data_IF_657363717332
#
_entry.id   IF_657363717332
#
_cell.length_a   1.000
_cell.length_b   1.000
_cell.length_c   1.000
_cell.angle_alpha   90.00
_cell.angle_beta   90.00
_cell.angle_gamma   90.00
#
_symmetry.space_group_name_H-M   'P 1'
#
loop_
_entity.id
_entity.type
_entity.pdbx_description
1 polymer ?
#
# COMPACT_ATOMS: atom_id res chain seq x y z
N UNK A 1 35.50 -23.28 -18.34
CA UNK A 1 35.15 -25.07 -18.67
C UNK A 1 36.34 -25.12 -17.74
N UNK A 2 35.52 -26.03 -16.34
CA UNK A 2 35.17 -27.42 -16.61
C UNK A 2 34.62 -27.03 -15.23
N UNK A 3 33.13 -27.57 -14.77
CA UNK A 3 32.38 -28.32 -13.44
C UNK A 3 33.04 -29.41 -12.76
N UNK A 4 33.00 -29.74 -11.56
CA UNK A 4 32.96 -30.78 -10.71
C UNK A 4 31.68 -30.29 -9.74
N UNK A 5 30.69 -31.09 -9.87
CA UNK A 5 29.81 -31.72 -8.51
C UNK A 5 30.77 -32.86 -7.75
N UNK A 6 30.10 -32.84 -6.57
CA UNK A 6 30.26 -33.91 -5.50
C UNK A 6 29.09 -34.37 -4.67
N UNK A 7 28.24 -34.91 -5.02
CA UNK A 7 27.44 -35.37 -3.63
C UNK A 7 27.48 -36.83 -3.56
N UNK A 8 27.70 -37.10 -2.31
CA UNK A 8 27.19 -38.29 -1.38
C UNK A 8 27.98 -38.36 -0.24
N UNK A 9 27.19 -38.78 0.88
CA UNK A 9 26.24 -39.27 1.46
C UNK A 9 26.24 -40.12 2.83
N UNK A 10 25.33 -39.79 4.29
CA UNK A 10 25.96 -40.78 5.24
C UNK A 10 24.40 -40.51 5.88
N UNK A 11 23.60 -41.41 5.93
CA UNK A 11 22.46 -41.79 6.91
C UNK A 11 22.59 -40.96 8.41
N UNK A 12 21.61 -40.49 9.06
CA UNK A 12 19.94 -40.76 9.44
C UNK A 12 20.75 -42.04 10.76
N UNK A 13 20.19 -40.73 12.01
CA UNK A 13 19.19 -41.73 13.00
C UNK A 13 18.31 -40.98 13.54
N UNK A 14 17.16 -41.27 14.31
CA UNK A 14 16.01 -40.99 14.46
C UNK A 14 15.95 -40.41 15.64
N UNK A 15 15.30 -39.33 16.82
CA UNK A 15 13.80 -38.77 16.34
C UNK A 15 13.49 -37.89 17.00
N UNK A 16 11.84 -37.52 17.52
CA UNK A 16 10.85 -38.00 16.97
C UNK A 16 10.36 -36.17 16.93
N UNK A 17 9.10 -36.62 15.92
CA UNK A 17 8.31 -35.88 15.53
C UNK A 17 6.99 -35.16 15.79
N UNK A 18 6.34 -33.79 16.35
CA UNK A 18 5.06 -33.84 15.99
C UNK A 18 4.88 -33.09 15.45
N UNK A 19 4.15 -33.06 14.15
CA UNK A 19 3.39 -32.09 13.94
C UNK A 19 2.39 -33.00 12.77
N UNK A 20 1.10 -33.40 13.43
CA UNK A 20 0.00 -33.53 13.08
C UNK A 20 -0.81 -32.14 12.78
N UNK A 21 -1.57 -31.43 11.93
CA UNK A 21 -2.57 -32.47 9.93
C UNK A 21 -3.39 -31.96 9.47
N UNK A 22 -3.03 -31.43 8.76
CA UNK A 22 -4.41 -30.68 7.82
C UNK A 22 -4.25 -31.83 6.88
N UNK A 23 -4.82 -32.65 6.11
CA UNK A 23 -4.85 -33.25 4.98
C UNK A 23 -5.76 -33.21 3.82
N UNK A 24 -5.32 -32.89 2.86
CA UNK A 24 -5.88 -32.38 1.44
C UNK A 24 -6.43 -33.87 0.62
N UNK A 25 -7.48 -34.41 0.61
CA UNK A 25 -7.70 -35.14 -0.30
C UNK A 25 -7.97 -34.03 -1.68
N UNK A 26 -7.77 -34.74 -2.88
CA UNK A 26 -8.37 -34.30 -4.04
C UNK A 26 -9.49 -35.45 -4.42
N UNK A 27 -10.54 -34.04 -5.53
CA UNK A 27 -11.47 -35.05 -6.17
C UNK A 27 -11.21 -34.42 -7.26
N UNK A 28 -10.84 -35.33 -7.80
CA UNK A 28 -11.12 -35.27 -9.44
C UNK A 28 -12.45 -35.04 -9.75
N UNK A 29 -12.49 -34.26 -11.34
CA UNK A 29 -13.45 -34.44 -12.38
C UNK A 29 -12.82 -33.85 -13.40
N UNK A 30 -13.00 -34.63 -14.89
CA UNK A 30 -12.13 -33.60 -16.16
C UNK A 30 -13.32 -32.74 -16.48
N UNK A 31 -13.46 -32.22 -17.10
CA UNK A 31 -13.54 -32.20 -19.03
C UNK A 31 -13.56 -31.05 -19.42
N UNK A 32 -12.61 -31.37 -20.67
CA UNK A 32 -12.55 -30.73 -21.75
C UNK A 32 -13.24 -29.72 -22.34
N UNK A 33 -12.98 -28.23 -23.02
CA UNK A 33 -12.78 -27.98 -24.28
C UNK A 33 -14.36 -28.40 -24.98
N UNK A 34 -15.20 -27.17 -25.64
CA UNK A 34 -15.49 -26.86 -27.09
C UNK A 34 -16.04 -25.07 -27.29
N UNK A 35 -15.47 -24.68 -27.84
CA UNK A 35 -16.31 -23.23 -28.53
C UNK A 35 -16.91 -23.79 -29.68
N UNK A 36 -17.77 -22.94 -30.14
CA UNK A 36 -17.42 -22.31 -31.27
C UNK A 36 -18.67 -20.95 -31.19
N UNK A 37 -17.85 -19.91 -32.22
CA UNK A 37 -18.38 -19.16 -33.08
C UNK A 37 -19.49 -18.90 -33.76
N UNK A 38 -20.29 -17.82 -33.96
CA UNK A 38 -21.15 -17.58 -34.66
C UNK A 38 -22.42 -17.06 -34.40
N UNK A 39 -23.37 -15.72 -35.28
CA UNK A 39 -24.40 -15.48 -35.69
C UNK A 39 -25.81 -15.00 -34.91
N UNK A 40 -25.80 -13.57 -35.05
CA UNK A 40 -27.23 -13.00 -35.24
C UNK A 40 -28.08 -13.47 -35.84
N UNK A 41 -29.27 -13.17 -36.02
CA UNK A 41 -30.34 -12.18 -35.25
C UNK A 41 -32.02 -12.85 -35.74
N UNK A 42 -32.50 -11.96 -34.59
CA UNK A 42 -33.73 -11.47 -35.15
C UNK A 42 -35.39 -12.44 -34.28
N UNK A 43 -35.82 -10.91 -33.83
CA UNK A 43 -37.67 -11.11 -33.40
C UNK A 43 -37.97 -12.63 -32.64
N UNK A 44 -39.00 -11.81 -31.68
CA UNK A 44 -40.10 -10.66 -31.31
C UNK A 44 -41.13 -11.27 -30.34
N UNK A 45 -41.93 -10.42 -29.25
CA UNK A 45 -42.91 -10.53 -29.30
C UNK A 45 -43.76 -11.78 -28.15
N UNK A 46 -44.11 -11.07 -27.21
CA UNK A 46 -45.36 -11.21 -26.23
C UNK A 46 -45.68 -12.09 -25.30
N UNK A 47 -46.39 -12.13 -24.21
CA UNK A 47 -46.43 -11.58 -23.15
C UNK A 47 -47.24 -12.50 -22.14
N UNK A 48 -48.19 -12.33 -20.95
CA UNK A 48 -48.92 -12.10 -20.10
C UNK A 48 -48.67 -13.73 -19.03
N UNK A 49 -48.60 -12.89 -17.79
CA UNK A 49 -49.12 -13.09 -16.66
C UNK A 49 -49.20 -13.53 -15.38
N UNK A 50 -48.78 -13.42 -13.93
CA UNK A 50 -48.70 -14.26 -12.79
C UNK A 50 -48.30 -15.30 -12.62
N UNK A 51 -47.72 -15.96 -11.53
CA UNK A 51 -48.26 -15.07 -9.89
C UNK A 51 -47.07 -15.54 -8.83
N UNK A 52 -47.38 -14.63 -7.87
CA UNK A 52 -46.36 -14.66 -6.84
C UNK A 52 -45.57 -15.47 -5.67
N UNK A 53 -44.51 -15.18 -5.18
CA UNK A 53 -44.20 -15.81 -4.10
C UNK A 53 -42.41 -15.83 -4.61
N UNK A 54 -41.71 -15.00 -4.47
CA UNK A 54 -40.07 -15.38 -3.49
C UNK A 54 -39.63 -14.25 -3.72
N UNK A 55 -39.63 -12.79 -2.98
CA UNK A 55 -39.00 -12.03 -2.29
C UNK A 55 -38.95 -11.61 -0.83
N UNK A 56 -37.67 -12.92 -0.97
CA UNK A 56 -37.26 -13.00 0.59
C UNK A 56 -35.54 -13.18 0.50
N UNK A 57 -35.11 -12.51 -0.12
CA UNK A 57 -33.62 -12.59 -0.82
C UNK A 57 -33.30 -11.98 0.28
N UNK A 58 -32.85 -12.45 1.67
CA UNK A 58 -32.09 -12.49 2.10
C UNK A 58 -30.30 -11.67 2.16
N UNK A 59 -30.48 -10.40 2.28
CA UNK A 59 -28.78 -9.77 2.26
C UNK A 59 -28.17 -10.55 3.31
N UNK A 60 -27.20 -11.58 2.77
CA UNK A 60 -26.41 -11.82 3.34
C UNK A 60 -25.24 -10.79 3.26
N UNK A 61 -24.60 -10.06 3.97
CA UNK A 61 -23.60 -9.27 4.64
C UNK A 61 -22.33 -9.80 3.96
N UNK A 62 -22.09 -8.87 2.67
CA UNK A 62 -21.04 -9.05 2.17
C UNK A 62 -19.95 -8.71 3.20
N UNK A 63 -19.35 -9.10 4.05
CA UNK A 63 -18.19 -8.64 4.97
C UNK A 63 -16.92 -7.95 4.29
N UNK A 64 -16.87 -6.86 3.73
CA UNK A 64 -16.24 -6.02 3.06
C UNK A 64 -15.01 -5.66 3.34
N UNK A 65 -14.01 -6.84 3.41
CA UNK A 65 -12.62 -6.73 3.89
C UNK A 65 -12.23 -5.62 2.63
N UNK A 66 -12.24 -4.50 3.44
CA UNK A 66 -11.09 -3.03 2.91
C UNK A 66 -9.70 -3.26 3.09
N UNK A 67 -9.43 -3.30 1.83
CA UNK A 67 -7.96 -3.79 1.12
C UNK A 67 -7.74 -2.46 0.86
N UNK A 68 -7.01 -1.30 1.74
CA UNK A 68 -7.10 0.28 1.54
C UNK A 68 -5.81 0.60 1.38
N UNK A 69 -4.70 -0.04 0.62
CA UNK A 69 -3.46 0.44 0.32
C UNK A 69 -3.13 1.89 0.08
N UNK A 70 -1.87 2.16 0.78
CA UNK A 70 -1.57 3.93 0.88
C UNK A 70 -0.19 3.58 -0.01
N UNK A 71 0.32 5.05 -0.61
CA UNK A 71 1.16 5.36 -1.50
C UNK A 71 1.81 6.77 -0.10
N UNK A 72 3.01 7.06 0.39
CA UNK A 72 3.59 7.92 0.32
C UNK A 72 4.35 8.38 -0.55
N UNK A 73 3.62 8.61 -1.84
CA UNK A 73 4.66 9.30 -2.87
C UNK A 73 4.62 10.54 -2.45
N UNK A 74 6.09 11.41 -2.01
CA UNK A 74 5.77 12.42 -2.29
C UNK A 74 7.46 12.69 -1.14
N UNK A 75 8.55 12.78 -1.59
CA UNK A 75 9.76 13.36 -0.43
C UNK A 75 10.07 14.93 -0.60
N UNK A 76 9.72 15.10 1.01
CA UNK A 76 9.65 16.61 1.55
C UNK A 76 10.44 17.33 0.72
N UNK A 77 10.36 17.83 -0.43
CA UNK A 77 10.88 19.26 -0.43
C UNK A 77 9.90 20.17 -0.28
N UNK A 78 9.96 20.79 1.34
CA UNK A 78 9.04 21.85 1.53
C UNK A 78 8.15 22.53 1.07
N UNK A 79 6.62 22.02 0.94
CA UNK A 79 5.85 23.17 1.01
C UNK A 79 5.25 22.84 2.06
N UNK A 80 5.31 23.79 2.69
CA UNK A 80 4.52 24.24 4.36
C UNK A 80 3.63 23.56 4.32
N UNK A 81 3.21 22.51 5.07
CA UNK A 81 2.50 22.14 5.43
C UNK A 81 1.27 23.10 6.24
N UNK A 82 -0.10 23.50 6.11
CA UNK A 82 -0.94 24.28 6.89
C UNK A 82 -1.68 23.51 7.83
N UNK A 83 -1.11 23.53 9.07
CA UNK A 83 -2.19 22.81 9.98
C UNK A 83 -1.96 21.37 9.63
N UNK A 84 -3.10 20.32 9.92
CA UNK A 84 -3.11 19.04 10.08
C UNK A 84 -2.76 18.04 9.02
N UNK A 85 -2.76 18.40 8.16
CA UNK A 85 -2.67 17.97 6.53
C UNK A 85 -1.14 17.86 6.45
N UNK A 86 -0.14 16.46 6.66
CA UNK A 86 0.62 17.01 5.89
C UNK A 86 1.00 16.59 4.54
N UNK A 87 0.34 15.63 3.85
CA UNK A 87 0.83 15.56 2.21
C UNK A 87 -0.74 14.59 1.97
N UNK A 88 -0.81 15.06 0.49
CA UNK A 88 -1.68 14.72 -0.33
C UNK A 88 -1.23 13.70 -1.83
N UNK A 89 -1.23 11.92 -1.31
CA UNK A 89 -0.75 11.37 -2.57
C UNK A 89 -1.55 10.42 -2.86
N UNK A 90 -1.36 9.50 -3.70
CA UNK A 90 -2.16 8.79 -4.34
C UNK A 90 -2.46 7.86 -4.05
N UNK A 91 -4.15 7.39 -3.92
CA UNK A 91 -4.49 5.93 -3.17
C UNK A 91 -3.79 4.43 -4.30
N UNK A 92 -3.30 4.09 -4.02
CA UNK A 92 -3.05 2.69 -4.59
C UNK A 92 -4.09 2.13 -5.25
N UNK A 93 -5.38 1.99 -5.25
CA UNK A 93 -6.58 1.76 -5.74
C UNK A 93 -6.30 2.12 -7.73
N UNK A 94 -5.16 3.30 -7.84
CA UNK A 94 -4.69 4.35 -8.82
C UNK A 94 -3.76 3.64 -9.38
N UNK A 95 -3.71 2.01 -10.24
CA UNK A 95 -2.08 1.69 -10.32
C UNK A 95 -1.55 2.71 -10.99
N UNK A 96 -2.11 3.84 -11.54
CA UNK A 96 -0.98 4.76 -12.50
C UNK A 96 -0.55 6.09 -11.65
N UNK A 97 -1.47 5.90 -10.73
CA UNK A 97 -1.11 7.27 -10.07
C UNK A 97 -2.44 7.78 -9.85
N UNK A 98 -2.57 9.47 -9.60
CA UNK A 98 -3.02 10.27 -9.63
C UNK A 98 -3.06 11.62 -11.23
N UNK A 99 -3.53 10.74 -12.10
CA UNK A 99 -3.23 11.28 -13.34
C UNK A 99 -4.61 12.31 -14.12
N UNK A 100 -3.44 13.24 -14.77
CA UNK A 100 -4.92 14.13 -14.92
C UNK A 100 -5.53 13.74 -16.49
N UNK A 101 -7.21 14.34 -16.08
CA UNK A 101 -8.04 13.43 -17.06
C UNK A 101 -9.13 12.23 -16.57
N UNK A 102 -8.16 11.86 -15.38
CA UNK A 102 -8.58 10.33 -14.90
C UNK A 102 -9.26 10.64 -13.42
N UNK A 103 -10.26 9.70 -13.38
CA UNK A 103 -10.78 9.37 -12.07
C UNK A 103 -9.88 9.49 -10.77
N UNK A 104 -10.14 10.22 -9.60
CA UNK A 104 -9.12 10.26 -8.38
C UNK A 104 -8.99 9.77 -7.48
N UNK A 105 -8.45 8.99 -6.83
CA UNK A 105 -8.83 8.46 -5.42
C UNK A 105 -6.89 8.85 -5.07
N UNK A 106 -7.07 9.13 -3.68
CA UNK A 106 -6.10 9.72 -2.80
C UNK A 106 -5.61 9.84 -1.70
N UNK A 107 -4.90 9.38 -0.81
CA UNK A 107 -4.64 9.25 0.66
C UNK A 107 -4.42 10.71 1.18
N UNK A 108 -5.11 11.03 2.19
CA UNK A 108 -4.76 12.62 2.86
C UNK A 108 -3.71 12.53 3.87
N UNK A 109 -2.60 12.61 4.52
CA UNK A 109 -1.83 11.91 5.69
C UNK A 109 -2.14 13.06 6.42
N UNK A 110 -2.32 12.63 7.88
CA UNK A 110 -2.74 13.94 8.78
C UNK A 110 -1.34 14.02 9.63
N UNK A 111 -0.64 15.25 10.42
CA UNK A 111 0.30 15.27 11.66
C UNK A 111 -0.47 16.29 12.81
N UNK A 112 0.33 16.49 13.46
CA UNK A 112 0.31 17.45 14.38
C UNK A 112 1.35 17.86 14.88
N UNK A 113 1.21 19.20 15.65
CA UNK A 113 2.39 20.24 16.15
C UNK A 113 3.40 19.87 16.79
N UNK A 114 3.39 18.55 17.44
CA UNK A 114 4.59 17.16 18.07
C UNK A 114 4.78 16.32 17.58
N UNK A 115 4.24 15.71 16.05
CA UNK A 115 4.92 14.83 15.74
C UNK A 115 4.43 14.84 14.12
N UNK A 116 5.31 15.57 13.28
CA UNK A 116 5.05 15.69 12.17
C UNK A 116 5.48 15.00 11.04
N UNK A 117 4.81 14.75 10.05
CA UNK A 117 5.11 13.85 8.67
C UNK A 117 5.09 12.32 9.32
N UNK A 118 6.22 11.69 8.81
CA UNK A 118 6.57 9.99 9.16
C UNK A 118 5.98 9.93 10.84
N UNK A 119 6.73 10.97 11.67
CA UNK A 119 6.58 10.52 12.81
C UNK A 119 4.93 10.52 13.46
N UNK A 120 4.17 11.17 12.97
CA UNK A 120 2.62 11.27 13.25
C UNK A 120 2.61 9.68 13.22
N UNK A 121 2.75 8.97 12.43
CA UNK A 121 2.53 7.63 11.94
C UNK A 121 3.23 6.89 12.73
N UNK A 122 3.98 6.77 13.77
CA UNK A 122 4.62 6.53 15.04
C UNK A 122 3.10 5.49 15.88
N UNK A 123 2.80 4.26 15.90
CA UNK A 123 2.22 3.53 16.56
C UNK A 123 1.78 3.94 18.42
N UNK A 124 3.13 5.03 18.86
CA UNK A 124 3.10 5.55 19.78
C UNK A 124 2.32 6.98 20.08
N UNK A 125 2.52 7.99 19.03
CA UNK A 125 1.40 8.93 18.69
C UNK A 125 0.20 8.37 17.97
N UNK A 126 -0.86 8.77 19.35
CA UNK A 126 -2.00 9.00 19.06
C UNK A 126 -2.70 9.96 18.06
N UNK A 127 -3.76 9.42 16.85
CA UNK A 127 -4.01 10.07 15.84
C UNK A 127 -4.94 11.00 16.20
N UNK A 128 -6.19 11.39 14.96
CA UNK A 128 -7.61 12.24 15.47
C UNK A 128 -8.43 11.69 15.75
N UNK A 129 -8.83 12.47 16.87
CA UNK A 129 -10.75 12.11 16.85
C UNK A 129 -11.60 12.93 16.62
N UNK A 130 -12.88 12.45 16.82
CA UNK A 130 -14.33 13.88 16.50
C UNK A 130 -14.65 14.00 17.74
N UNK A 131 -14.80 15.31 17.99
CA UNK A 131 -15.24 15.31 19.52
C UNK A 131 -16.87 15.34 19.67
N UNK A 132 -17.34 14.56 20.46
CA UNK A 132 -18.85 14.50 21.18
C UNK A 132 -19.50 16.21 20.26
N UNK A 133 -20.62 15.69 19.74
CA UNK A 133 -21.67 16.44 18.63
C UNK A 133 -20.79 17.11 17.50
N UNK A 134 -19.61 16.68 17.51
CA UNK A 134 -18.67 17.47 16.46
C UNK A 134 -18.57 16.83 14.87
N UNK A 135 -17.80 16.91 13.97
CA UNK A 135 -17.58 16.16 12.91
C UNK A 135 -16.38 16.51 12.07
N UNK A 136 -15.75 15.89 11.28
CA UNK A 136 -14.49 16.14 9.98
C UNK A 136 -14.87 16.23 8.96
N UNK A 137 -14.77 17.14 8.48
CA UNK A 137 -14.95 17.19 6.51
C UNK A 137 -13.91 17.47 5.98
N UNK A 138 -13.98 16.65 4.62
CA UNK A 138 -12.55 16.63 3.83
C UNK A 138 -12.90 17.35 2.71
N UNK A 139 -12.76 18.09 2.18
CA UNK A 139 -13.08 19.20 0.83
C UNK A 139 -11.85 18.83 -0.93
N UNK A 140 -12.48 18.58 -1.72
CA UNK A 140 -11.86 18.63 -2.47
C UNK A 140 -11.38 20.22 -2.79
N UNK A 141 -10.91 21.00 -2.94
CA UNK A 141 -10.94 22.60 -2.98
C UNK A 141 -10.72 22.58 -4.40
N UNK A 142 -9.70 22.03 -4.59
CA UNK A 142 -9.44 22.76 -6.30
C UNK A 142 -8.69 21.83 -7.02
N UNK A 143 -9.06 21.38 -8.34
CA UNK A 143 -8.15 20.58 -9.48
C UNK A 143 -9.09 19.13 -9.30
N UNK A 144 -10.22 19.09 -8.39
CA UNK A 144 -11.00 18.36 -8.47
C UNK A 144 -12.38 18.26 -9.26
N UNK A 145 -12.74 18.03 -10.32
CA UNK A 145 -14.07 17.83 -10.82
C UNK A 145 -14.46 17.08 -10.20
N UNK A 146 -15.88 17.32 -9.50
CA UNK A 146 -17.30 16.45 -9.35
C UNK A 146 -17.74 15.54 -10.16
N UNK A 147 -17.88 14.64 -9.92
CA UNK A 147 -19.13 13.77 -10.74
C UNK A 147 -20.86 13.58 -9.98
N UNK A 148 -21.67 14.48 -10.27
CA UNK A 148 -22.69 14.32 -9.54
C UNK A 148 -23.37 13.67 -9.35
N UNK A 149 -23.57 12.26 -10.39
CA UNK A 149 -23.99 11.09 -10.20
C UNK A 149 -23.48 9.99 -9.59
N UNK A 150 -22.33 10.48 -8.63
CA UNK A 150 -21.91 9.41 -8.08
C UNK A 150 -21.84 9.50 -6.56
N UNK A 151 -23.01 9.34 -5.63
CA UNK A 151 -23.19 10.00 -4.37
C UNK A 151 -21.70 9.68 -3.25
N UNK A 152 -21.36 10.87 -2.30
CA UNK A 152 -20.50 10.87 -1.47
C UNK A 152 -21.29 10.07 -0.05
N UNK A 153 -20.57 9.13 -0.18
CA UNK A 153 -21.18 8.21 0.61
C UNK A 153 -20.59 7.34 1.89
N UNK A 154 -20.57 6.06 2.46
CA UNK A 154 -19.82 5.32 3.33
C UNK A 154 -18.76 4.67 2.57
N UNK A 155 -19.11 4.34 1.09
CA UNK A 155 -18.27 3.40 0.47
C UNK A 155 -17.33 4.44 -0.03
N UNK A 156 -17.06 5.80 -0.09
CA UNK A 156 -16.41 6.63 -0.77
C UNK A 156 -15.05 7.23 -0.15
N UNK A 157 -14.78 6.97 1.25
CA UNK A 157 -14.13 7.44 2.07
C UNK A 157 -13.72 6.33 3.12
N UNK A 158 -12.37 6.20 3.72
CA UNK A 158 -12.19 5.07 4.72
C UNK A 158 -10.87 6.22 5.31
N UNK A 159 -11.41 6.18 6.91
CA UNK A 159 -10.55 6.38 7.75
C UNK A 159 -9.85 5.50 8.49
N UNK A 160 -8.26 5.68 8.39
CA UNK A 160 -7.22 4.82 8.66
C UNK A 160 -6.07 5.10 10.01
N UNK A 161 -5.85 4.40 10.48
CA UNK A 161 -5.70 4.08 12.28
C UNK A 161 -4.07 4.41 11.89
N UNK A 162 -3.36 3.69 10.94
CA UNK A 162 -1.75 3.79 10.37
C UNK A 162 -1.42 3.06 9.00
N UNK A 163 0.00 3.31 8.91
CA UNK A 163 0.32 2.32 7.47
C UNK A 163 1.47 1.17 7.96
N UNK A 164 1.18 0.40 7.00
CA UNK A 164 0.08 0.01 6.34
C UNK A 164 -1.09 -0.29 6.42
N UNK A 165 -1.95 0.30 5.85
CA UNK A 165 -3.77 -0.15 5.74
C UNK A 165 -4.19 -0.56 6.95
N UNK A 166 -4.48 0.01 7.95
CA UNK A 166 -5.00 -0.02 9.83
C UNK A 166 -6.09 0.58 9.36
N UNK A 167 -7.54 0.41 8.22
CA UNK A 167 -8.62 0.73 8.16
C UNK A 167 -9.49 0.50 9.59
N UNK A 168 -9.86 2.01 9.44
CA UNK A 168 -11.22 2.05 10.63
C UNK A 168 -12.80 1.76 9.53
N UNK A 169 -13.30 0.86 9.29
CA UNK A 169 -14.12 0.57 8.72
C UNK A 169 -15.11 1.60 9.64
N UNK A 170 -16.47 2.14 8.78
CA UNK A 170 -17.39 2.95 9.33
C UNK A 170 -18.42 1.98 10.55
N UNK A 171 -18.94 1.43 10.43
CA UNK A 171 -19.90 0.23 10.90
C UNK A 171 -18.97 -0.27 12.33
N UNK A 172 -17.64 -0.21 12.23
CA UNK A 172 -17.10 -0.81 13.35
C UNK A 172 -16.18 0.38 13.75
N UNK A 173 -15.93 1.19 13.36
CA UNK A 173 -15.32 2.43 14.39
C UNK A 173 -16.21 3.65 14.81
N UNK A 174 -18.23 3.59 13.84
CA UNK A 174 -18.73 4.70 14.53
C UNK A 174 -19.07 5.62 13.93
N UNK A 175 -18.92 5.55 12.53
CA UNK A 175 -19.27 6.49 11.86
C UNK A 175 -19.81 6.70 10.62
N UNK A 176 -20.49 7.70 9.93
CA UNK A 176 -20.99 7.93 8.71
C UNK A 176 -20.37 9.14 7.53
N UNK A 177 -20.88 8.12 6.32
CA UNK A 177 -20.10 9.49 5.60
C UNK A 177 -21.45 10.05 4.11
N UNK A 178 -21.22 11.22 4.30
CA UNK A 178 -21.84 12.16 4.04
C UNK A 178 -21.48 13.40 2.51
N UNK A 179 -22.36 13.94 2.01
CA UNK A 179 -21.86 14.66 1.03
C UNK A 179 -22.68 15.86 2.23
N UNK A 180 -21.73 17.43 2.23
CA UNK A 180 -21.38 18.27 2.98
C UNK A 180 -22.49 19.26 2.06
N UNK A 181 -22.60 20.62 2.64
CA UNK A 181 -23.42 21.85 2.17
C UNK A 181 -22.65 22.05 0.87
N UNK A 182 -21.37 22.15 0.48
CA UNK A 182 -20.53 22.08 -0.92
C UNK A 182 -20.42 20.50 -1.30
N UNK A 183 -20.82 20.48 -2.60
CA UNK A 183 -20.98 19.11 -3.45
C UNK A 183 -19.51 18.56 -3.14
N UNK A 184 -18.59 19.16 -3.10
CA UNK A 184 -17.07 18.49 -3.22
C UNK A 184 -16.59 18.62 -1.90
N UNK A 185 -17.71 18.55 -0.52
CA UNK A 185 -17.08 18.34 0.74
C UNK A 185 -17.60 17.05 1.23
N UNK A 186 -16.85 16.14 1.82
CA UNK A 186 -17.25 14.72 2.59
C UNK A 186 -17.54 15.18 4.51
N UNK A 187 -19.20 15.06 4.27
CA UNK A 187 -18.73 14.98 5.89
C UNK A 187 -18.71 13.85 6.48
N UNK A 188 -18.04 13.41 7.38
CA UNK A 188 -17.89 12.41 8.45
C UNK A 188 -18.21 12.95 10.10
N UNK A 189 -19.44 11.91 10.06
CA UNK A 189 -20.40 12.19 11.26
C UNK A 189 -19.84 10.97 12.00
N UNK A 190 -20.20 11.18 13.62
CA UNK A 190 -20.08 9.96 14.57
C UNK A 190 -21.28 9.77 14.59
N UNK A 191 -21.55 8.25 14.99
CA UNK A 191 -23.17 7.95 14.76
C UNK A 191 -23.09 7.94 16.73
N UNK A 192 -22.24 7.99 17.41
CA UNK A 192 -22.69 8.35 18.83
C UNK A 192 -22.56 9.73 19.32
N UNK A 193 -22.96 10.65 20.67
CA UNK A 193 -23.22 11.85 20.73
C UNK A 193 -21.81 11.50 21.69
N UNK A 194 -21.01 10.92 22.15
CA UNK A 194 -19.94 11.23 22.80
C UNK A 194 -18.72 10.86 21.60
N UNK A 195 -19.08 11.24 20.19
CA UNK A 195 -18.00 11.52 18.83
C UNK A 195 -16.97 10.16 18.67
N UNK A 196 -16.33 10.21 18.24
CA UNK A 196 -15.01 8.94 18.33
C UNK A 196 -14.01 9.70 19.33
N UNK A 197 -13.64 9.45 20.37
CA UNK A 197 -12.45 9.50 21.01
C UNK A 197 -11.36 8.50 20.19
N UNK A 198 -10.06 9.49 20.25
CA UNK A 198 -9.04 8.97 19.40
C UNK A 198 -8.20 7.78 20.02
N UNK A 199 -8.33 7.59 21.53
CA UNK A 199 -7.32 6.84 22.17
C UNK A 199 -8.28 5.43 22.21
N UNK A 200 -9.71 5.27 21.32
CA UNK A 200 -10.44 4.07 21.48
C UNK A 200 -10.55 4.24 19.77
N UNK A 201 -10.38 4.81 18.93
CA UNK A 201 -10.34 4.31 17.54
C UNK A 201 -8.84 3.24 17.22
N UNK A 202 -9.24 2.24 17.33
CA UNK A 202 -8.33 1.20 16.93
C UNK A 202 -9.09 -0.15 15.98
N UNK A 203 -7.87 0.08 15.01
CA UNK A 203 -8.38 -1.05 14.23
C UNK A 203 -9.22 -2.42 14.26
N UNK A 204 -10.14 -3.01 14.08
CA UNK A 204 -10.26 -4.62 14.11
C UNK A 204 -9.75 -5.71 13.41
N UNK A 205 -9.00 -5.27 12.54
CA UNK A 205 -8.37 -6.09 11.87
C UNK A 205 -7.53 -7.29 12.07
N UNK A 206 -7.13 -8.37 11.80
CA UNK A 206 -6.72 -9.39 12.52
C UNK A 206 -5.39 -9.50 13.22
N UNK A 207 -4.69 -8.94 11.50
CA UNK A 207 -2.84 -8.45 12.07
C UNK A 207 -2.86 -7.88 12.92
N UNK A 208 -3.41 -6.59 13.06
CA UNK A 208 -3.18 -5.58 14.61
C UNK A 208 -2.82 -6.05 15.47
N UNK A 209 -3.89 -7.11 15.77
CA UNK A 209 -4.04 -7.94 17.27
C UNK A 209 -2.10 -8.41 17.58
N UNK A 210 -1.98 -8.65 16.58
CA UNK A 210 -0.37 -8.74 17.00
C UNK A 210 0.85 -7.79 16.86
N UNK A 211 0.05 -6.68 16.53
CA UNK A 211 1.26 -5.03 16.42
C UNK A 211 1.50 -5.55 18.15
N UNK A 212 2.91 -4.86 18.95
CA UNK A 212 3.04 -4.58 20.00
C UNK A 212 2.47 -3.50 20.39
N UNK A 213 2.18 -2.64 19.75
CA UNK A 213 2.18 -1.28 20.19
C UNK A 213 0.88 -1.13 18.74
N UNK A 214 -0.42 -1.19 19.40
CA UNK A 214 -1.56 -0.91 18.65
C UNK A 214 -1.63 0.40 18.05
N UNK A 215 -1.67 1.03 16.88
CA UNK A 215 -2.38 2.13 15.88
C UNK A 215 -3.65 2.77 16.68
N UNK A 216 -3.72 4.01 17.17
CA UNK A 216 -4.87 4.52 17.12
C UNK A 216 -5.43 5.80 16.86
N UNK A 217 -6.67 7.03 16.58
CA UNK A 217 -6.96 7.80 15.89
C UNK A 217 -6.69 7.72 14.69
N UNK A 218 -7.33 8.61 13.97
CA UNK A 218 -7.55 8.67 12.53
C UNK A 218 -5.80 9.58 11.87
N UNK A 219 -5.38 8.70 11.55
CA UNK A 219 -3.75 9.47 10.91
C UNK A 219 -4.00 9.51 9.20
N UNK A 220 -4.65 8.64 8.67
CA UNK A 220 -4.76 8.94 7.12
C UNK A 220 -6.53 8.87 6.62
N UNK A 221 -6.80 9.96 5.89
CA UNK A 221 -8.02 9.52 5.04
C UNK A 221 -8.15 9.61 3.55
N UNK A 222 -8.39 8.06 3.41
CA UNK A 222 -8.38 7.05 1.90
C UNK A 222 -9.72 7.92 1.36
N UNK A 223 -9.39 8.33 -0.07
CA UNK A 223 -10.91 8.56 -0.33
C UNK A 223 -10.36 8.12 -1.77
N UNK A 224 -11.56 7.87 -2.83
CA UNK A 224 -11.88 7.34 -4.42
C UNK A 224 -12.35 6.10 -4.33
N UNK A 225 -12.78 5.33 -3.60
CA UNK A 225 -13.31 4.13 -3.86
C UNK A 225 -14.74 3.91 -4.43
N UNK A 226 -14.81 5.32 -4.56
CA UNK A 226 -16.04 5.22 -5.51
C UNK A 226 -16.15 6.06 -6.97
N UNK A 227 -14.73 6.31 -6.94
CA UNK A 227 -14.38 7.05 -8.21
C UNK A 227 -15.15 8.64 -8.57
N UNK A 228 -15.60 9.04 -7.53
CA UNK A 228 -16.35 10.77 -7.46
C UNK A 228 -15.70 11.62 -7.84
N UNK A 229 -14.73 11.86 -8.04
CA UNK A 229 -13.85 12.93 -8.37
C UNK A 229 -13.17 12.64 -9.98
N UNK A 230 -12.77 13.66 -10.90
CA UNK A 230 -11.79 13.30 -11.93
C UNK A 230 -10.54 14.77 -11.48
N UNK A 231 -9.58 14.51 -11.60
CA UNK A 231 -8.25 15.09 -11.57
C UNK A 231 -8.06 16.48 -12.58
N UNK A 232 -7.99 17.88 -12.26
CA UNK A 232 -8.08 18.39 -13.61
C UNK A 232 -7.05 19.60 -13.61
N UNK A 233 -6.59 20.29 -14.30
CA UNK A 233 -5.41 20.98 -13.91
C UNK A 233 -4.37 20.16 -13.64
N UNK A 234 -3.20 20.85 -13.52
CA UNK A 234 -1.93 20.53 -13.05
C UNK A 234 -1.64 19.97 -11.53
N UNK A 235 -2.42 21.15 -10.44
CA UNK A 235 -2.54 20.42 -9.07
C UNK A 235 -4.35 20.21 -8.57
N UNK A 236 -4.25 19.22 -7.53
CA UNK A 236 -5.20 19.38 -6.89
C UNK A 236 -4.80 19.71 -5.13
N UNK A 237 -6.20 20.58 -4.60
CA UNK A 237 -6.06 21.34 -3.39
C UNK A 237 -7.46 20.08 -2.41
N UNK A 238 -6.74 19.87 -1.33
CA UNK A 238 -7.44 19.01 0.12
C UNK A 238 -7.59 19.95 0.97
N UNK A 239 -8.59 20.43 1.62
CA UNK A 239 -8.55 20.94 2.85
C UNK A 239 -9.19 19.17 4.32
N UNK A 240 -8.80 19.77 5.05
CA UNK A 240 -9.31 19.03 6.16
C UNK A 240 -9.72 19.61 7.33
N UNK A 241 -10.64 19.89 8.12
CA UNK A 241 -11.38 20.10 9.53
C UNK A 241 -11.98 19.50 9.66
N UNK A 242 -11.69 19.68 11.29
CA UNK A 242 -12.61 18.83 12.19
C UNK A 242 -13.06 19.88 13.53
N UNK A 243 -14.50 19.65 13.52
CA UNK A 243 -15.67 20.58 14.05
C UNK A 243 -15.78 19.86 15.70
N UNK A 244 -15.86 20.74 16.76
CA UNK A 244 -16.71 19.87 17.96
C UNK A 244 -18.19 20.25 17.48
N UNK A 245 -18.87 20.10 18.76
CA UNK A 245 -20.28 19.73 19.10
C UNK A 245 -20.86 21.31 18.98
N UNK A 246 -20.27 22.70 18.93
CA UNK A 246 -21.26 23.61 18.75
C UNK A 246 -20.57 24.49 17.42
N UNK A 247 -19.92 23.27 17.01
CA UNK A 247 -19.58 23.89 15.61
C UNK A 247 -18.45 25.20 15.01
N UNK A 248 -17.24 24.64 15.84
CA UNK A 248 -15.84 25.75 15.91
C UNK A 248 -15.16 24.59 15.30
N UNK A 249 -14.25 24.89 14.60
CA UNK A 249 -12.88 24.16 14.10
C UNK A 249 -11.96 23.86 15.35
N UNK A 250 -11.28 23.06 15.65
CA UNK A 250 -10.58 22.92 16.39
C UNK A 250 -9.32 21.63 16.20
N UNK A 251 -9.28 21.98 14.52
CA UNK A 251 -8.06 21.25 13.63
C UNK A 251 -8.48 21.55 12.38
N UNK A 252 -7.65 22.57 11.76
CA UNK A 252 -7.68 22.58 10.41
C UNK A 252 -6.40 21.95 9.31
N UNK A 253 -6.35 21.90 8.23
CA UNK A 253 -5.16 22.05 7.60
C UNK A 253 -5.40 21.96 6.05
N UNK A 254 -4.01 21.63 4.89
CA UNK A 254 -4.53 21.65 3.42
C UNK A 254 -2.94 21.35 3.21
N UNK A 255 -3.27 20.73 2.05
CA UNK A 255 -1.66 20.40 1.29
C UNK A 255 -2.47 20.12 -0.41
N UNK A 256 -1.49 20.31 -0.86
CA UNK A 256 -1.50 20.15 -2.64
C UNK A 256 -1.20 18.77 -2.90
N UNK A 257 -1.49 18.18 -3.90
CA UNK A 257 -0.89 17.38 -4.68
C UNK A 257 -0.90 17.59 -6.56
N UNK A 258 0.29 17.03 -6.73
CA UNK A 258 0.76 17.27 -8.27
C UNK A 258 0.27 16.36 -9.18
N UNK A 259 -0.93 16.37 -10.22
CA UNK A 259 -1.32 15.91 -11.10
C UNK A 259 -0.29 14.90 -12.16
N UNK A 260 -0.13 13.62 -12.16
CA UNK A 260 0.71 13.36 -13.59
C UNK A 260 -0.05 14.04 -14.83
N UNK A 261 1.16 14.13 -15.53
CA UNK A 261 0.72 14.44 -17.16
C UNK A 261 0.40 13.06 -17.75
N UNK A 262 0.89 11.92 -17.62
CA UNK A 262 1.02 10.63 -17.86
C UNK A 262 0.83 9.42 -17.13
N UNK A 263 0.68 8.22 -16.95
CA UNK A 263 0.79 7.01 -16.23
C UNK A 263 2.30 7.26 -15.95
N UNK A 264 2.77 6.37 -14.78
CA UNK A 264 4.19 6.00 -14.41
C UNK A 264 4.15 4.78 -13.44
N UNK A 265 5.26 4.37 -13.48
CA UNK A 265 5.35 3.19 -12.29
C UNK A 265 5.13 3.25 -10.86
N UNK A 266 4.44 2.66 -9.88
CA UNK A 266 3.93 3.05 -8.68
C UNK A 266 4.00 1.95 -7.87
N UNK A 267 4.99 2.42 -6.53
CA UNK A 267 5.26 1.67 -5.53
C UNK A 267 4.48 2.23 -4.12
N UNK A 268 3.77 0.87 -3.71
CA UNK A 268 3.20 1.38 -2.21
C UNK A 268 3.46 0.24 -1.64
N UNK A 269 3.27 0.48 -0.52
CA UNK A 269 3.69 -0.53 0.91
C UNK A 269 2.13 -1.00 1.03
N UNK A 270 2.61 -2.40 1.54
CA UNK A 270 1.13 -3.30 1.57
C UNK A 270 1.19 -4.41 2.94
N UNK A 271 0.26 -4.69 3.00
CA UNK A 271 -0.19 -5.46 4.50
C UNK A 271 -0.34 -7.14 4.00
N UNK A 272 -0.41 -7.13 2.69
CA UNK A 272 -0.01 -8.49 1.89
C UNK A 272 1.32 -8.80 1.82
N UNK A 273 2.00 -10.45 2.11
CA UNK A 273 0.62 -11.06 2.61
C UNK A 273 -0.24 -11.39 3.95
N UNK A 274 1.16 -10.03 4.99
CA UNK A 274 1.16 -10.89 6.52
C UNK A 274 -0.27 -10.03 7.07
N UNK A 275 -1.38 -11.03 7.03
CA UNK A 275 -2.58 -10.91 7.34
C UNK A 275 -2.92 -9.37 8.22
N UNK A 276 -2.70 -8.36 7.56
CA UNK A 276 -3.04 -7.48 7.75
C UNK A 276 -1.85 -6.38 9.01
N UNK A 277 -1.16 -6.82 9.09
CA UNK A 277 -0.09 -6.24 10.57
C UNK A 277 0.63 -4.98 9.89
N UNK A 278 0.79 -4.49 10.82
CA UNK A 278 1.79 -3.15 10.73
C UNK A 278 3.20 -3.47 10.16
N UNK A 279 3.40 -3.40 9.20
CA UNK A 279 5.05 -3.70 9.22
C UNK A 279 5.97 -2.61 8.76
N UNK A 280 5.60 -1.59 8.71
CA UNK A 280 6.18 -0.08 9.50
C UNK A 280 6.50 -0.13 11.07
N UNK A 281 7.34 0.63 11.72
CA UNK A 281 7.47 0.71 12.78
C UNK A 281 8.19 -0.23 13.11
N UNK A 282 8.36 -1.28 12.78
CA UNK A 282 9.48 -2.64 13.61
C UNK A 282 10.16 -1.98 13.94
N UNK A 283 10.43 -3.35 15.69
CA UNK A 283 11.86 -3.23 16.13
C UNK A 283 12.63 -4.25 15.92
N UNK A 284 13.75 -3.82 16.53
CA UNK A 284 14.82 -5.39 16.12
C UNK A 284 16.01 -4.53 16.78
N UNK A 285 16.91 -5.08 17.15
CA UNK A 285 18.22 -4.98 17.60
C UNK A 285 19.11 -4.75 16.72
N UNK A 286 20.33 -4.42 17.27
CA UNK A 286 21.35 -4.01 16.22
C UNK A 286 22.19 -5.12 15.52
N UNK A 287 22.15 -5.38 14.06
CA UNK A 287 22.78 -6.05 13.62
C UNK A 287 21.58 -7.60 12.92
N UNK A 288 20.43 -7.23 13.83
CA UNK A 288 19.09 -8.16 13.25
C UNK A 288 18.30 -7.86 11.83
N UNK A 289 17.85 -8.88 11.35
CA UNK A 289 17.20 -8.56 10.20
C UNK A 289 15.77 -8.55 10.91
N UNK A 290 14.83 -7.51 9.80
CA UNK A 290 13.09 -7.06 9.46
C UNK A 290 12.74 -7.86 8.77
N UNK A 291 11.76 -9.20 9.03
CA UNK A 291 11.69 -10.12 7.69
C UNK A 291 12.11 -11.44 8.24
N UNK A 292 13.09 -11.56 9.19
CA UNK A 292 13.66 -13.16 9.71
C UNK A 292 13.82 -13.07 11.29
N UNK A 293 13.97 -11.77 12.01
CA UNK A 293 13.56 -11.84 13.26
C UNK A 293 12.07 -12.36 13.75
N UNK A 294 12.10 -12.88 15.17
CA UNK A 294 10.95 -13.33 15.67
C UNK A 294 9.90 -11.99 16.20
N UNK A 295 9.08 -11.93 15.84
CA UNK A 295 8.02 -10.76 15.51
C UNK A 295 7.94 -10.04 14.28
N UNK A 296 9.14 -10.03 13.50
CA UNK A 296 9.19 -8.88 12.40
C UNK A 296 8.31 -9.90 11.29
N UNK A 297 7.90 -9.05 10.38
CA UNK A 297 7.40 -9.19 9.07
C UNK A 297 8.14 -8.12 7.96
N UNK A 298 8.70 -9.54 6.69
CA UNK A 298 9.30 -8.74 5.51
C UNK A 298 8.84 -7.65 5.44
N UNK A 299 9.26 -6.12 4.78
CA UNK A 299 8.85 -5.21 4.11
C UNK A 299 8.18 -5.43 2.47
N UNK A 300 6.80 -5.15 2.79
CA UNK A 300 6.05 -5.62 1.71
C UNK A 300 5.63 -4.42 0.79
N UNK A 301 5.72 -4.53 0.07
CA UNK A 301 5.65 -3.41 -1.57
C UNK A 301 4.59 -3.95 -2.65
N UNK A 302 3.98 -3.38 -2.89
CA UNK A 302 2.74 -3.50 -4.33
C UNK A 302 3.34 -2.78 -5.55
N UNK A 303 3.86 -3.25 -6.57
CA UNK A 303 3.84 -2.75 -7.65
C UNK A 303 3.49 -2.54 -8.79
N UNK A 304 2.97 -1.54 -9.42
CA UNK A 304 2.36 -1.56 -10.67
C UNK A 304 3.13 -1.16 -11.62
N UNK A 305 3.08 -1.50 -13.03
CA UNK A 305 3.74 -0.90 -14.33
C UNK A 305 2.98 0.44 -14.63
N UNK A 306 3.88 1.00 -15.15
CA UNK A 306 3.09 2.11 -16.25
C UNK A 306 2.19 1.83 -17.31
N UNK A 307 0.92 1.99 -17.08
CA UNK A 307 -0.26 1.33 -17.83
C UNK A 307 -1.42 2.42 -18.69
N UNK A 308 -1.35 2.14 -19.65
CA UNK A 308 -2.03 3.54 -20.43
C UNK A 308 -3.68 3.34 -20.60
N UNK A 309 -3.82 1.55 -20.57
CA UNK A 309 -5.63 1.30 -20.36
C UNK A 309 -5.65 1.00 -19.33
N UNK A 310 -6.89 -0.22 -19.22
CA UNK A 310 -7.37 -0.79 -18.63
C UNK A 310 -6.70 -1.65 -17.66
N UNK A 311 -6.83 -1.93 -16.55
CA UNK A 311 -5.77 -3.25 -16.24
C UNK A 311 -4.67 -2.46 -14.92
N UNK A 312 -4.38 -3.15 -13.80
CA UNK A 312 -3.17 -3.05 -13.07
C UNK A 312 -2.32 -4.20 -13.16
N UNK A 313 -1.57 -4.02 -14.14
CA UNK A 313 -0.33 -4.74 -14.24
C UNK A 313 0.47 -4.45 -13.32
N UNK A 314 1.42 -5.28 -12.41
CA UNK A 314 2.65 -5.68 -11.88
C UNK A 314 3.78 -5.70 -12.35
N UNK A 315 4.60 -5.11 -11.89
CA UNK A 315 6.22 -5.33 -11.92
C UNK A 315 6.54 -6.72 -11.64
N UNK A 316 6.69 -8.02 -12.60
CA UNK A 316 6.91 -8.97 -12.28
C UNK A 316 8.50 -9.18 -12.36
N UNK A 317 8.69 -10.23 -10.90
CA UNK A 317 10.51 -10.55 -11.23
C UNK A 317 11.26 -9.01 -10.41
N UNK A 318 10.95 -8.42 -10.02
CA UNK A 318 11.72 -7.40 -9.33
C UNK A 318 12.03 -7.61 -8.17
N UNK A 319 13.09 -7.18 -7.44
CA UNK A 319 13.85 -7.20 -6.66
C UNK A 319 14.51 -6.13 -6.45
N UNK A 320 15.76 -6.42 -5.38
CA UNK A 320 16.76 -5.99 -5.02
C UNK A 320 17.92 -6.27 -4.52
N UNK A 321 19.39 -5.64 -5.37
CA UNK A 321 20.80 -5.31 -4.93
C UNK A 321 20.72 -4.56 -3.56
N UNK A 322 21.18 -4.66 -2.80
CA UNK A 322 22.26 -3.67 -2.14
C UNK A 322 23.68 -3.00 -2.69
N UNK A 323 23.98 -2.19 -1.99
CA UNK A 323 25.05 -1.55 -2.58
C UNK A 323 26.07 -2.42 -2.04
N UNK A 324 26.26 -3.43 -1.03
CA UNK A 324 27.45 -4.11 -0.86
C UNK A 324 27.31 -5.13 -1.95
N UNK A 325 26.29 -5.67 -2.24
CA UNK A 325 26.05 -6.73 -3.35
C UNK A 325 26.52 -6.29 -5.00
N UNK A 326 25.83 -5.16 -5.07
CA UNK A 326 26.66 -4.57 -6.49
C UNK A 326 27.93 -4.24 -6.62
N UNK A 327 28.74 -4.18 -5.36
CA UNK A 327 30.42 -3.74 -5.20
C UNK A 327 30.93 -5.81 -5.33
N UNK A 328 30.08 -6.50 -4.58
CA UNK A 328 30.42 -8.05 -4.87
C UNK A 328 30.51 -8.39 -6.28
N UNK A 329 29.55 -8.20 -7.08
CA UNK A 329 29.50 -7.75 -8.64
C UNK A 329 30.22 -7.14 -9.54
N UNK A 330 30.97 -6.29 -9.20
CA UNK A 330 31.96 -5.72 -9.56
C UNK A 330 31.36 -4.68 -10.42
N UNK A 331 29.52 -4.30 -10.12
CA UNK A 331 29.35 -3.51 -11.02
C UNK A 331 29.34 -1.53 -10.60
N UNK A 332 29.70 -1.31 -11.97
CA UNK A 332 30.52 0.18 -11.64
C UNK A 332 28.85 1.06 -11.77
N UNK A 333 28.12 1.55 -10.68
CA UNK A 333 26.81 2.20 -10.47
C UNK A 333 26.99 3.45 -11.37
N UNK A 334 26.40 4.06 -12.54
CA UNK A 334 25.95 4.89 -13.58
C UNK A 334 26.23 6.13 -12.90
N UNK A 335 26.50 7.13 -13.25
CA UNK A 335 26.72 8.52 -12.21
C UNK A 335 25.00 9.06 -12.35
N UNK A 336 24.24 8.64 -13.32
CA UNK A 336 22.99 8.94 -12.97
C UNK A 336 21.97 8.49 -12.17
N UNK A 337 22.77 7.13 -11.38
CA UNK A 337 21.84 6.27 -10.15
C UNK A 337 22.83 6.65 -8.91
N UNK A 338 23.95 7.52 -8.88
CA UNK A 338 24.65 7.33 -7.76
C UNK A 338 24.04 8.07 -6.52
N UNK A 339 22.65 8.90 -7.03
CA UNK A 339 21.80 9.32 -6.00
C UNK A 339 21.36 8.12 -4.92
N UNK A 340 21.43 6.70 -5.60
CA UNK A 340 20.94 5.73 -4.57
C UNK A 340 22.17 4.71 -4.02
N UNK A 341 22.43 5.64 -3.05
CA UNK A 341 23.25 5.18 -2.06
C UNK A 341 23.34 3.89 -1.56
N UNK A 342 22.17 2.90 -0.96
CA UNK A 342 21.96 1.89 -0.50
C UNK A 342 21.64 0.81 -1.56
N UNK A 343 21.34 0.98 -2.69
CA UNK A 343 21.44 0.10 -3.56
C UNK A 343 20.08 0.14 -4.81
N UNK A 344 20.02 -0.62 -5.34
CA UNK A 344 19.15 -0.63 -6.53
C UNK A 344 18.31 -1.66 -6.92
N UNK A 345 16.82 -1.48 -7.38
CA UNK A 345 15.52 -1.98 -7.72
C UNK A 345 15.97 -2.77 -8.82
N UNK A 346 15.94 -3.67 -9.59
CA UNK A 346 15.95 -4.59 -10.15
C UNK A 346 14.87 -5.25 -11.23
N UNK A 347 14.69 -5.28 -12.33
CA UNK A 347 13.35 -6.69 -12.82
C UNK A 347 14.51 -7.32 -13.81
N UNK A 348 14.24 -8.75 -13.16
CA UNK A 348 14.72 -10.03 -13.78
C UNK A 348 13.82 -9.81 -15.28
N UNK A 349 14.81 -9.85 -16.04
CA UNK A 349 14.37 -9.06 -17.59
C UNK A 349 14.54 -10.93 -18.96
N UNK A 350 15.51 -11.69 -18.16
CA UNK A 350 15.56 -12.60 -19.35
C UNK A 350 14.95 -13.94 -18.47
N UNK A 351 14.31 -13.71 -17.24
CA UNK A 351 13.95 -14.58 -16.30
C UNK A 351 14.24 -15.82 -16.16
N UNK A 352 15.63 -16.17 -15.54
CA UNK A 352 16.20 -16.83 -15.07
C UNK A 352 16.05 -17.08 -13.60
N UNK A 353 15.37 -15.99 -12.65
CA UNK A 353 15.15 -15.70 -11.24
C UNK A 353 16.35 -15.65 -10.29
N UNK A 354 17.30 -15.23 -11.11
CA UNK A 354 18.44 -14.26 -10.01
C UNK A 354 18.28 -12.68 -10.54
N UNK A 355 19.20 -12.02 -10.04
CA UNK A 355 19.44 -10.43 -10.26
C UNK A 355 20.87 -10.03 -10.58
N UNK A 356 20.71 -9.86 -12.22
CA UNK A 356 22.24 -9.67 -12.33
C UNK A 356 22.43 -7.87 -12.79
N UNK A 357 22.59 -7.07 -12.49
CA UNK A 357 23.41 -5.41 -12.62
C UNK A 357 23.67 -5.14 -14.20
N UNK A 358 24.33 -5.95 -14.32
CA UNK A 358 24.59 -5.75 -15.98
C UNK A 358 24.09 -6.41 -16.61
N UNK A 359 23.07 -7.43 -17.16
CA UNK A 359 21.99 -7.80 -17.95
C UNK A 359 20.32 -7.22 -17.43
N UNK A 360 19.73 -7.05 -16.25
CA UNK A 360 18.60 -6.94 -15.64
C UNK A 360 18.28 -5.35 -15.91
N UNK A 361 17.31 -5.04 -16.27
CA UNK A 361 16.74 -3.35 -16.34
C UNK A 361 16.96 -3.18 -14.29
N UNK A 362 17.38 -1.85 -14.54
CA UNK A 362 17.19 -0.97 -13.50
C UNK A 362 15.99 -0.13 -13.20
N UNK A 363 15.05 -0.55 -12.38
CA UNK A 363 13.91 0.25 -12.54
C UNK A 363 13.57 1.09 -10.89
N UNK A 364 14.64 1.35 -10.68
CA UNK A 364 14.88 2.65 -9.20
C UNK A 364 16.32 2.17 -8.45
N UNK A 365 15.85 2.47 -7.26
CA UNK A 365 17.07 2.58 -6.16
C UNK A 365 16.90 3.06 -4.85
N UNK A 366 17.51 2.80 -3.83
CA UNK A 366 17.40 2.60 -2.64
C UNK A 366 18.33 3.52 -1.92
N UNK A 367 17.67 4.51 -1.02
CA UNK A 367 18.59 5.18 0.23
C UNK A 367 18.26 5.17 1.43
N UNK A 368 19.09 4.77 2.43
CA UNK A 368 18.82 4.71 3.81
C UNK A 368 19.36 6.13 4.60
N UNK A 369 18.31 6.72 5.36
CA UNK A 369 18.58 7.74 6.61
C UNK A 369 18.79 7.14 7.71
N UNK A 370 20.06 6.47 8.23
CA UNK A 370 20.44 5.97 9.61
C UNK A 370 21.23 7.08 10.44
N UNK A 371 21.11 6.42 12.00
CA UNK A 371 22.28 7.23 12.80
C UNK A 371 23.42 7.60 12.33
N UNK A 372 24.15 8.81 13.09
CA UNK A 372 25.39 9.01 12.08
C UNK A 372 26.05 8.33 12.82
N UNK A 373 27.45 7.82 11.45
CA UNK A 373 27.80 6.70 11.90
C UNK A 373 27.37 5.10 11.53
N UNK A 374 26.64 4.92 11.44
CA UNK A 374 26.03 3.36 11.51
C UNK A 374 26.53 2.65 10.26
N UNK A 375 26.74 1.51 10.82
CA UNK A 375 27.09 0.72 9.55
C UNK A 375 26.69 -1.04 9.66
N UNK A 376 26.45 -1.86 8.36
CA UNK A 376 26.37 -3.03 8.22
C UNK A 376 24.70 -2.90 8.10
N UNK A 377 24.22 -2.28 7.90
CA UNK A 377 22.65 -2.16 7.75
C UNK A 377 22.53 -2.05 5.94
N UNK A 378 21.47 -2.79 5.38
CA UNK A 378 21.40 -3.22 4.07
C UNK A 378 20.05 -3.34 3.58
N UNK A 379 18.78 -3.52 2.69
CA UNK A 379 18.01 -4.20 2.16
C UNK A 379 18.27 -4.97 1.26
N UNK A 380 18.11 -6.29 0.85
CA UNK A 380 17.95 -7.22 0.22
C UNK A 380 16.46 -8.20 -0.02
N UNK A 381 17.07 -8.81 -1.06
CA UNK A 381 15.60 -9.73 -1.87
C UNK A 381 15.89 -11.24 -0.60
N UNK A 382 14.40 -11.40 -0.34
CA UNK A 382 14.53 -12.80 0.51
C UNK A 382 15.06 -14.02 0.11
N UNK A 383 15.79 -14.79 0.78
CA UNK A 383 15.93 -15.97 -0.32
C UNK A 383 14.89 -16.89 -0.15
N UNK A 384 14.33 -17.92 -0.89
CA UNK A 384 13.40 -19.22 0.15
C UNK A 384 13.63 -20.15 -1.19
N UNK A 385 14.08 -21.39 -0.15
CA UNK A 385 15.10 -22.08 -0.36
C UNK A 385 15.85 -22.26 -1.10
N UNK A 386 16.61 -21.13 -0.87
CA UNK A 386 17.99 -20.85 -1.66
C UNK A 386 17.99 -19.99 -3.07
N UNK A 387 16.89 -19.81 -3.96
CA UNK A 387 16.07 -18.76 -4.58
C UNK A 387 15.89 -17.09 -4.09
N UNK A 388 16.40 -16.30 -4.57
CA UNK A 388 15.37 -14.93 -4.51
C UNK A 388 13.82 -14.89 -4.90
N UNK A 389 13.09 -14.82 -3.99
CA UNK A 389 11.49 -14.16 -3.17
C UNK A 389 11.56 -13.04 -4.33
N UNK A 390 11.87 -13.00 -5.49
CA UNK A 390 11.14 -12.00 -6.89
C UNK A 390 10.19 -11.82 -6.29
N UNK A 391 9.48 -10.52 -7.02
CA UNK A 391 7.96 -9.78 -7.05
C UNK A 391 7.23 -10.85 -8.09
N UNK A 392 6.38 -11.29 -7.29
CA UNK A 392 5.04 -12.47 -8.13
C UNK A 392 3.82 -11.67 -8.18
N UNK A 393 2.46 -12.52 -8.67
CA UNK A 393 1.49 -11.10 -8.73
C UNK A 393 0.65 -11.18 -7.83
N UNK A 394 0.25 -10.50 -7.27
CA UNK A 394 -0.76 -10.34 -5.90
C UNK A 394 -1.88 -11.35 -5.64
N UNK A 395 -2.07 -12.08 -6.81
CA UNK A 395 -3.48 -13.08 -6.84
C UNK A 395 -2.77 -14.38 -6.16
N UNK A 396 -0.84 -14.46 -6.01
CA UNK A 396 -0.41 -15.69 -5.23
C UNK A 396 -0.27 -15.43 -3.99
N UNK A 397 -0.55 -14.45 -3.52
CA UNK A 397 -0.73 -13.71 -1.73
C UNK A 397 -1.93 -13.75 -1.49
N UNK A 398 -2.96 -13.34 -2.00
CA UNK A 398 -4.63 -12.93 -2.16
C UNK A 398 -5.28 -12.97 -3.29
N UNK A 399 -5.77 -13.72 -3.29
CA UNK A 399 -7.04 -13.79 -4.69
C UNK A 399 -7.70 -12.59 -4.94
N UNK A 400 -8.44 -12.41 -3.75
CA UNK A 400 -9.12 -11.30 -3.55
C UNK A 400 -8.73 -9.96 -3.83
N UNK A 401 -7.61 -9.58 -3.22
CA UNK A 401 -6.87 -8.40 -3.50
C UNK A 401 -6.25 -8.56 -5.03
N UNK A 402 -5.63 -9.52 -5.56
CA UNK A 402 -5.35 -10.08 -6.84
C UNK A 402 -5.90 -9.21 -7.45
N UNK A 403 -7.34 -9.71 -7.99
CA UNK A 403 -8.91 -9.81 -8.64
C UNK A 403 -8.99 -7.82 -8.94
N UNK A 404 -9.38 -7.63 -7.60
CA UNK A 404 -9.89 -6.06 -7.21
C UNK A 404 -8.55 -5.01 -7.71
N UNK A 405 -6.89 -5.54 -7.41
CA UNK A 405 -6.09 -4.95 -7.44
C UNK A 405 -5.38 -4.90 -8.48
N UNK A 406 -5.02 -5.62 -8.70
CA UNK A 406 -4.09 -6.53 -9.43
C UNK A 406 -2.76 -6.43 -9.03
N UNK A 407 -1.17 -6.00 -9.73
CA UNK A 407 -0.18 -5.77 -9.56
C UNK A 407 0.14 -6.67 -8.99
N UNK A 408 1.89 -6.74 -8.16
CA UNK A 408 2.47 -7.98 -7.75
C UNK A 408 3.27 -7.37 -6.28
N UNK A 409 3.45 -8.07 -5.94
CA UNK A 409 3.91 -8.30 -4.36
C UNK A 409 5.64 -8.32 -4.42
N UNK A 410 6.10 -7.29 -4.06
CA UNK A 410 7.58 -7.33 -3.96
C UNK A 410 8.09 -7.43 -2.07
N UNK A 411 8.61 -8.60 -1.97
CA UNK A 411 9.10 -8.72 -0.31
C UNK A 411 10.74 -8.11 -0.18
N UNK A 412 10.79 -7.49 0.69
CA UNK A 412 12.30 -7.42 1.19
C UNK A 412 12.64 -7.56 2.68
N UNK A 413 13.89 -8.04 3.20
CA UNK A 413 14.51 -7.92 4.36
C UNK A 413 15.59 -6.72 4.77
N UNK A 414 15.17 -6.21 5.75
CA UNK A 414 16.09 -5.16 5.91
C UNK A 414 16.96 -5.49 7.33
N UNK A 415 18.43 -5.50 7.05
CA UNK A 415 19.49 -5.49 8.09
C UNK A 415 19.44 -4.59 9.14
N UNK A 416 19.39 -4.76 10.20
CA UNK A 416 20.06 -3.59 11.18
C UNK A 416 21.36 -3.23 11.24
N UNK A 417 21.27 -1.83 11.12
CA UNK A 417 23.37 -1.43 11.61
C UNK A 417 23.54 -1.69 12.77
N UNK A 418 24.59 -1.53 13.48
CA UNK A 418 25.27 -1.72 14.13
C UNK A 418 25.22 -0.63 15.09
N UNK A 419 24.28 0.42 15.35
CA UNK A 419 23.65 1.11 16.10
C UNK A 419 22.28 1.56 16.27
N UNK A 420 21.95 2.03 17.52
CA UNK A 420 20.41 2.53 18.00
C UNK A 420 19.90 3.70 17.37
N UNK A 421 18.63 3.24 17.00
CA UNK A 421 18.37 4.72 16.73
C UNK A 421 17.02 4.62 15.08
N UNK A 422 16.48 5.39 14.81
CA UNK A 422 15.75 5.13 13.50
C UNK A 422 16.42 4.96 12.44
N UNK A 423 16.03 4.30 11.72
CA UNK A 423 16.56 3.82 10.07
C UNK A 423 15.09 3.79 8.88
N UNK A 424 15.75 4.51 7.85
CA UNK A 424 14.52 4.88 7.05
C UNK A 424 14.94 4.35 5.48
N UNK A 425 14.75 3.15 4.99
CA UNK A 425 15.61 2.81 3.74
C UNK A 425 14.22 3.80 3.30
N UNK A 426 14.12 4.40 2.12
CA UNK A 426 13.22 4.69 0.82
C UNK A 426 13.54 4.22 -0.35
N UNK A 427 12.59 3.91 -1.03
CA UNK A 427 12.53 3.09 -2.05
C UNK A 427 11.96 3.87 -3.41
N UNK A 428 12.44 4.16 -4.63
CA UNK A 428 12.17 5.01 -5.43
C UNK A 428 12.04 4.03 -6.60
N UNK A 429 11.13 4.11 -7.52
CA UNK A 429 11.28 3.51 -8.93
C UNK A 429 11.39 4.96 -9.99
N UNK A 430 12.00 4.67 -10.46
CA UNK A 430 12.48 5.66 -12.24
C UNK A 430 11.00 6.23 -12.47
N UNK A 431 10.70 7.77 -12.86
CA UNK A 431 9.95 8.42 -12.91
C UNK A 431 9.64 7.82 -14.73
N UNK A 432 10.69 7.16 -15.36
CA UNK A 432 10.72 6.56 -16.75
C UNK A 432 11.90 4.90 -16.79
N UNK A 433 11.33 3.90 -16.50
CA UNK A 433 11.90 2.92 -16.09
C UNK A 433 12.76 2.70 -17.02
N UNK A 434 12.64 3.31 -18.30
CA UNK A 434 13.56 2.72 -19.90
C UNK A 434 14.79 4.07 -19.72
N UNK A 435 14.31 4.89 -18.58
CA UNK A 435 15.69 5.58 -18.96
C UNK A 435 16.24 6.15 -17.38
N UNK A 436 17.50 5.46 -17.19
CA UNK A 436 18.32 5.48 -15.97
C UNK A 436 18.26 7.10 -15.77
N UNK A 437 18.51 7.83 -16.14
CA UNK A 437 18.61 9.25 -16.37
C UNK A 437 17.53 9.75 -15.58
N UNK A 438 16.35 9.39 -15.79
CA UNK A 438 15.00 9.73 -15.41
C UNK A 438 14.90 9.98 -13.24
N UNK A 439 14.66 11.03 -13.00
CA UNK A 439 14.29 11.42 -11.86
C UNK A 439 13.52 10.49 -10.99
N UNK A 440 13.32 10.25 -9.63
CA UNK A 440 12.37 9.57 -9.25
C UNK A 440 11.21 9.93 -9.37
N UNK A 441 10.11 8.71 -9.27
CA UNK A 441 8.74 8.47 -9.60
C UNK A 441 7.86 8.43 -8.71
N UNK A 442 7.23 7.04 -8.24
CA UNK A 442 7.09 6.85 -6.88
C UNK A 442 7.46 6.64 -6.13
N UNK A 443 7.11 6.62 -4.83
CA UNK A 443 8.58 6.52 -3.34
C UNK A 443 7.60 6.06 -2.37
N UNK A 444 8.47 5.39 -1.23
CA UNK A 444 8.29 5.34 -0.30
C UNK A 444 9.08 5.24 0.73
N UNK A 445 9.49 5.30 2.05
CA UNK A 445 10.27 5.55 3.33
C UNK A 445 9.00 4.59 4.39
N UNK A 446 10.05 3.59 4.20
CA UNK A 446 9.50 2.48 6.14
C UNK A 446 10.37 3.24 7.05
N UNK A 447 9.98 3.40 8.20
CA UNK A 447 10.36 3.58 9.54
C UNK A 447 11.26 2.22 10.22
N UNK A 448 12.10 1.47 10.84
CA UNK A 448 12.90 0.50 11.40
C UNK A 448 13.41 1.28 12.52
N UNK A 449 13.05 0.65 14.03
CA UNK A 449 13.53 1.31 15.25
C UNK A 449 14.65 0.14 15.68
N UNK A 450 15.76 0.49 15.83
CA UNK A 450 16.87 0.00 16.29
C UNK A 450 17.00 0.06 17.80
N UNK A 451 16.93 -0.89 18.90
CA UNK A 451 16.51 -0.48 20.00
C UNK A 451 17.74 -1.50 21.52
#
# INVERSE_FOLDING_TARGET
MTARRLAKAGRMSQGPSDFDGIEIRPRFFDFTCFLPENRFPLFRKHSIVALKEVFAMRYKAAILGSFLLVSAGGNPAAAASDGIVSMVVSSPIFANGTVRGIRSGINIYLQRDGARGLEFMNPEVTGYGIPPGGRMEVEMVEGFRRDPNIPLAQPSILLVAGTPQQGLPGRSAGYTVGQGNNENTFVIMPTSPRGLTAIDLKTKVPGAKRDPIPQRGIKIVHVGMTMAFVSRGERGRVEVRIYDGKGKIVSRGAAEIKFLAKPRPQIFPTNIPQGKRNHNWQRVAPGETVGATSETVPLSFLLFERNEGFGNKGIMGAGVLSAQQLATFGFSVPPALKRYTAGLILQDSDGDGLLNPSQDKIIGGITIAAPRGAKGHQVSTPLVRGNLYLSSPTRNFSEVAGRKLGGAIMLLEFVAGNKKGLYRPTFALLSDPDNIASGDGSVYSYTIVVE
#
